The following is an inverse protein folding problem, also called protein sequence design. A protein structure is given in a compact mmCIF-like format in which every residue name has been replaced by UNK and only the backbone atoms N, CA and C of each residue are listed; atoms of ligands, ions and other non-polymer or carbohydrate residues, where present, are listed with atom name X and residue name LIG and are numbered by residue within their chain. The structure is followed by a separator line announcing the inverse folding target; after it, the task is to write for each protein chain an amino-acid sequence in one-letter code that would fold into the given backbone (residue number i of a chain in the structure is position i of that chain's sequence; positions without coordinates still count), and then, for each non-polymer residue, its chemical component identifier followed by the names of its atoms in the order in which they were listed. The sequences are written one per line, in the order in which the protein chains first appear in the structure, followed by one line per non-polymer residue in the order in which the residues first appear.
data_IF_008805105756
#
_entry.id   IF_008805105756
#
_cell.length_a   1.000
_cell.length_b   1.000
_cell.length_c   1.000
_cell.angle_alpha   90.00
_cell.angle_beta   90.00
_cell.angle_gamma   90.00
#
_symmetry.space_group_name_H-M   'P 1'
#
loop_
_entity.id
_entity.type
_entity.pdbx_description
1 polymer ?
#
# COMPACT_ATOMS: atom_id res chain seq x y z
N UNK A 1 31.01 -15.45 13.08
CA UNK A 1 29.67 -16.00 13.14
C UNK A 1 29.07 -15.62 11.55
N UNK A 2 28.14 -15.91 11.04
CA UNK A 2 27.80 -15.82 9.88
C UNK A 2 26.51 -15.11 10.21
N UNK A 3 26.39 -14.03 9.35
CA UNK A 3 25.20 -12.64 9.66
C UNK A 3 24.65 -12.63 8.29
N UNK A 4 22.79 -13.16 8.37
CA UNK A 4 22.09 -12.39 7.05
C UNK A 4 21.85 -11.42 7.87
N UNK A 5 21.57 -10.13 6.60
CA UNK A 5 21.22 -8.86 6.63
C UNK A 5 19.38 -8.90 6.01
N UNK A 6 18.52 -8.45 6.47
CA UNK A 6 17.48 -8.05 6.05
C UNK A 6 17.12 -6.40 6.09
N UNK A 7 16.88 -6.44 4.83
CA UNK A 7 16.11 -4.03 4.37
C UNK A 7 14.91 -4.62 3.73
N UNK A 8 14.15 -3.51 4.21
CA UNK A 8 12.84 -3.21 3.96
C UNK A 8 12.78 -2.33 3.46
N UNK A 9 11.77 -1.64 2.83
CA UNK A 9 11.37 -0.18 2.03
C UNK A 9 9.86 -0.56 1.94
N UNK A 10 9.00 0.40 1.57
CA UNK A 10 7.85 0.12 1.62
C UNK A 10 7.07 1.37 1.16
N UNK A 11 6.25 1.36 -0.05
CA UNK A 11 5.66 2.65 -0.89
C UNK A 11 5.27 3.93 -0.51
N UNK A 12 4.71 3.10 1.23
CA UNK A 12 4.63 4.55 1.36
C UNK A 12 6.12 5.06 2.83
N UNK A 13 7.08 5.09 2.94
CA UNK A 13 8.48 5.44 2.76
C UNK A 13 8.68 6.09 1.77
N UNK A 14 9.02 5.63 0.46
CA UNK A 14 9.66 6.50 -0.84
C UNK A 14 8.76 8.06 -1.05
N UNK A 15 7.94 8.37 -0.77
CA UNK A 15 7.30 9.29 -0.39
C UNK A 15 7.70 10.11 0.59
N UNK A 16 8.18 10.01 1.52
CA UNK A 16 8.74 10.59 2.84
C UNK A 16 10.89 10.66 2.21
N UNK A 17 10.83 10.92 1.53
CA UNK A 17 12.01 11.40 0.90
C UNK A 17 13.02 12.12 2.18
N UNK A 18 13.85 11.44 3.13
CA UNK A 18 15.16 11.95 3.57
C UNK A 18 15.80 11.28 3.27
N UNK A 19 17.55 10.70 2.39
CA UNK A 19 18.11 10.25 1.98
C UNK A 19 18.63 8.68 3.29
N UNK A 20 17.86 9.30 4.67
CA UNK A 20 18.07 8.62 5.58
C UNK A 20 17.61 7.06 5.12
N UNK A 21 16.37 6.82 4.95
CA UNK A 21 16.02 5.43 4.77
C UNK A 21 15.96 4.59 3.73
N UNK A 22 16.52 4.95 2.28
CA UNK A 22 16.43 4.15 1.30
C UNK A 22 17.34 2.80 1.59
N UNK A 23 17.06 2.01 1.19
CA UNK A 23 17.73 0.70 1.38
C UNK A 23 19.17 0.37 1.21
N UNK A 24 19.47 1.14 0.21
CA UNK A 24 21.25 1.25 0.41
C UNK A 24 21.93 1.88 1.72
N UNK A 25 21.37 2.78 2.00
CA UNK A 25 21.83 3.50 3.41
C UNK A 25 21.29 2.24 4.73
N UNK A 26 20.43 1.26 4.60
CA UNK A 26 20.13 0.71 5.24
C UNK A 26 21.47 -0.76 5.21
N UNK A 27 21.68 -1.15 4.14
CA UNK A 27 22.51 -2.34 3.97
C UNK A 27 24.02 -1.72 3.99
N UNK A 28 24.72 -0.08 3.92
CA UNK A 28 25.55 0.34 4.41
C UNK A 28 25.76 0.22 5.55
N UNK A 29 24.85 0.92 6.38
CA UNK A 29 24.80 0.74 8.16
C UNK A 29 25.10 -0.65 8.74
N UNK A 30 24.02 -1.97 7.93
CA UNK A 30 24.33 -2.82 8.47
C UNK A 30 25.89 -3.84 8.15
N UNK A 31 26.20 -3.61 6.90
CA UNK A 31 27.33 -3.88 6.79
C UNK A 31 28.84 -3.39 7.65
N UNK A 32 28.09 -2.05 7.89
CA UNK A 32 29.26 -1.51 8.67
C UNK A 32 29.38 -1.86 10.37
N UNK A 33 28.20 -2.12 10.79
CA UNK A 33 28.13 -2.91 12.21
C UNK A 33 28.64 -4.37 11.91
N UNK A 34 28.06 -4.54 10.89
CA UNK A 34 28.66 -6.08 10.89
C UNK A 34 30.37 -6.48 10.67
N UNK A 35 30.96 -5.69 10.08
CA UNK A 35 32.08 -5.26 10.23
C UNK A 35 32.95 -5.11 11.59
N UNK A 36 32.33 -4.22 12.04
CA UNK A 36 32.48 -4.08 13.64
C UNK A 36 32.26 -4.58 14.28
N UNK A 37 31.44 -5.54 14.00
CA UNK A 37 31.58 -6.68 15.16
C UNK A 37 31.97 -8.26 14.73
N UNK A 38 32.71 -8.09 13.70
CA UNK A 38 33.42 -9.33 13.43
C UNK A 38 32.16 -10.37 12.96
N UNK A 39 31.16 -10.19 12.31
CA UNK A 39 30.33 -10.82 11.22
C UNK A 39 30.89 -11.56 9.83
N UNK A 40 30.66 -12.79 9.35
CA UNK A 40 30.90 -12.83 8.21
C UNK A 40 29.48 -12.74 7.55
N UNK A 41 29.16 -12.28 6.26
CA UNK A 41 28.30 -11.80 5.70
C UNK A 41 27.42 -13.46 4.97
N UNK A 42 26.67 -13.85 4.94
CA UNK A 42 26.29 -14.94 4.69
C UNK A 42 25.32 -14.56 2.98
N UNK A 43 24.16 -13.77 3.64
CA UNK A 43 23.60 -12.65 2.53
C UNK A 43 23.06 -11.56 3.01
N UNK A 44 22.44 -11.08 2.13
CA UNK A 44 21.66 -9.82 2.58
C UNK A 44 20.16 -9.58 1.44
N UNK A 45 19.15 -9.65 1.88
CA UNK A 45 17.61 -10.13 1.92
C UNK A 45 17.38 -8.88 1.80
N UNK A 46 16.35 -8.64 0.44
CA UNK A 46 15.67 -6.98 0.66
C UNK A 46 14.32 -7.16 -0.12
N UNK A 47 13.38 -6.87 0.34
CA UNK A 47 12.14 -6.58 0.25
C UNK A 47 12.00 -4.81 -0.33
N UNK A 48 11.18 -4.80 -1.46
CA UNK A 48 10.67 -3.49 -2.27
C UNK A 48 9.38 -3.27 -2.45
N UNK A 49 8.92 -2.58 -1.98
CA UNK A 49 7.57 -2.15 -1.94
C UNK A 49 6.30 -3.67 -1.43
N UNK A 50 6.80 -4.08 -0.20
CA UNK A 50 6.63 -4.84 1.00
C UNK A 50 5.93 -3.89 2.51
N UNK A 51 5.06 -4.10 2.87
CA UNK A 51 4.74 -3.48 4.05
C UNK A 51 5.14 -4.05 5.00
N UNK A 52 5.21 -3.75 6.43
CA UNK A 52 6.14 -4.82 7.51
C UNK A 52 4.99 -5.51 8.11
N UNK A 53 3.61 -5.71 7.68
CA UNK A 53 2.72 -6.55 8.27
C UNK A 53 1.89 -7.50 7.00
N UNK A 54 2.56 -7.24 5.89
CA UNK A 54 2.76 -8.31 4.25
C UNK A 54 3.36 -9.73 5.12
N UNK A 55 2.89 -10.86 4.38
CA UNK A 55 3.13 -11.99 4.87
C UNK A 55 3.79 -13.11 3.63
N UNK A 56 3.34 -12.20 2.52
CA UNK A 56 3.66 -12.67 1.19
C UNK A 56 5.50 -11.78 0.52
N UNK A 57 6.41 -11.80 1.84
CA UNK A 57 7.83 -10.78 1.36
C UNK A 57 8.67 -12.33 0.44
N UNK A 58 8.86 -12.60 -0.57
CA UNK A 58 10.04 -13.52 -0.98
C UNK A 58 11.38 -13.15 -0.49
N UNK A 59 11.73 -11.87 0.28
CA UNK A 59 13.31 -11.96 0.53
C UNK A 59 12.96 -12.91 1.59
N UNK A 60 12.04 -12.00 2.35
CA UNK A 60 11.73 -12.37 4.18
C UNK A 60 11.68 -13.92 4.28
N UNK A 61 10.90 -14.69 3.27
CA UNK A 61 10.49 -16.06 3.43
C UNK A 61 11.71 -17.14 2.60
N UNK A 62 12.23 -16.71 2.16
CA UNK A 62 14.12 -16.89 1.32
C UNK A 62 14.59 -17.26 2.69
N UNK A 63 15.26 -15.81 3.59
CA UNK A 63 15.49 -15.29 4.63
C UNK A 63 15.33 -16.72 5.56
N UNK A 64 13.94 -17.01 6.14
CA UNK A 64 13.15 -18.30 7.29
C UNK A 64 13.95 -19.48 6.91
N UNK A 65 13.87 -19.31 5.67
CA UNK A 65 14.04 -20.84 5.21
C UNK A 65 15.95 -21.29 5.32
N UNK A 66 16.29 -20.52 4.96
CA UNK A 66 17.75 -20.46 5.21
C UNK A 66 18.41 -20.29 6.46
N UNK A 67 17.46 -19.45 7.52
CA UNK A 67 17.54 -19.68 8.88
C UNK A 67 16.99 -21.03 9.21
N UNK A 68 16.15 -21.84 8.97
CA UNK A 68 15.54 -23.13 9.21
C UNK A 68 16.41 -24.46 8.65
N UNK A 69 17.36 -23.83 7.84
CA UNK A 69 18.37 -24.66 7.34
C UNK A 69 19.87 -24.47 7.92
N UNK A 70 19.79 -23.47 8.79
CA UNK A 70 21.18 -23.23 9.69
C UNK A 70 22.06 -22.42 8.72
N UNK A 71 22.11 -22.03 7.97
CA UNK A 71 23.13 -21.25 6.80
C UNK A 71 23.44 -20.50 7.66
N UNK A 72 23.07 -19.51 8.66
CA UNK A 72 24.00 -18.64 9.05
C UNK A 72 23.62 -18.18 10.73
N UNK A 73 24.07 -17.48 11.59
CA UNK A 73 23.76 -17.42 12.88
C UNK A 73 23.17 -16.53 13.40
N UNK A 74 23.30 -15.16 12.74
CA UNK A 74 22.53 -13.97 13.06
C UNK A 74 22.12 -13.16 11.95
N UNK A 75 20.85 -13.10 12.49
CA UNK A 75 20.16 -11.52 11.72
C UNK A 75 20.27 -10.50 12.14
N UNK A 76 20.75 -9.35 11.05
CA UNK A 76 20.93 -7.97 11.31
C UNK A 76 19.30 -7.57 10.18
N UNK A 77 19.25 -6.51 11.47
CA UNK A 77 18.02 -5.51 10.29
C UNK A 77 18.39 -4.44 11.50
N UNK A 78 17.48 -2.85 10.42
CA UNK A 78 17.76 -1.71 10.72
C UNK A 78 16.96 -1.78 12.15
N UNK A 79 15.91 -1.88 12.05
CA UNK A 79 14.93 -1.67 13.30
C UNK A 79 13.95 -2.91 13.31
N UNK A 80 13.15 -3.37 14.57
CA UNK A 80 12.44 -4.67 14.80
C UNK A 80 11.59 -4.07 13.55
N UNK A 81 10.67 -3.28 13.57
CA UNK A 81 10.00 -2.88 12.60
C UNK A 81 9.77 -3.08 10.79
N UNK A 82 11.55 -3.44 10.50
CA UNK A 82 11.76 -3.42 9.39
C UNK A 82 11.99 -4.79 8.66
N UNK A 83 12.37 -5.02 10.55
CA UNK A 83 12.30 -6.87 10.53
C UNK A 83 10.46 -7.63 9.70
N UNK A 84 9.34 -6.64 11.40
CA UNK A 84 8.06 -7.22 10.87
C UNK A 84 7.82 -6.04 12.11
N UNK A 85 6.28 -5.67 11.63
CA UNK A 85 5.76 -5.01 12.52
C UNK A 85 4.35 -5.82 13.18
N UNK A 86 3.95 -6.79 12.32
CA UNK A 86 3.09 -8.29 12.82
C UNK A 86 3.63 -8.98 14.26
N UNK A 87 3.18 -8.81 15.34
CA UNK A 87 3.61 -9.09 16.72
C UNK A 87 3.13 -10.51 16.27
N UNK A 88 1.85 -11.48 15.65
CA UNK A 88 2.41 -12.94 15.64
C UNK A 88 3.37 -13.22 15.33
N UNK A 89 4.47 -12.75 14.57
CA UNK A 89 5.49 -12.87 13.89
C UNK A 89 6.45 -12.46 14.24
N UNK A 90 6.46 -11.52 15.06
CA UNK A 90 7.62 -11.48 16.10
C UNK A 90 7.50 -12.47 17.32
N UNK A 91 6.13 -12.59 18.28
CA UNK A 91 6.26 -14.34 18.74
C UNK A 91 6.98 -15.07 18.36
N UNK A 92 6.05 -15.86 17.56
CA UNK A 92 6.67 -16.70 16.28
C UNK A 92 7.71 -16.61 16.05
N UNK A 93 8.62 -15.57 15.37
CA UNK A 93 9.92 -16.37 15.52
C UNK A 93 11.26 -15.38 15.98
N UNK A 94 10.93 -14.47 16.78
CA UNK A 94 12.01 -13.61 17.65
C UNK A 94 11.76 -14.30 18.89
N UNK A 95 10.68 -14.91 19.44
CA UNK A 95 10.46 -15.67 20.49
C UNK A 95 10.24 -16.73 20.69
N UNK A 96 10.47 -17.42 19.20
CA UNK A 96 10.05 -18.82 19.47
C UNK A 96 10.90 -19.61 18.42
N UNK A 97 10.62 -19.63 16.94
CA UNK A 97 11.33 -20.22 16.24
C UNK A 97 13.11 -19.86 16.19
N UNK A 98 13.44 -18.66 15.93
CA UNK A 98 15.10 -18.00 16.26
C UNK A 98 15.16 -18.75 17.27
N UNK A 99 15.28 -19.23 18.26
CA UNK A 99 15.86 -19.77 19.65
C UNK A 99 15.46 -20.95 19.24
N UNK A 100 14.82 -21.63 19.07
CA UNK A 100 14.77 -23.18 18.89
C UNK A 100 16.02 -23.75 17.55
N UNK A 101 16.04 -22.18 16.47
CA UNK A 101 17.31 -22.56 15.72
C UNK A 101 18.35 -21.88 16.21
N UNK A 102 19.03 -21.47 17.25
CA UNK A 102 20.05 -21.02 17.83
C UNK A 102 20.40 -19.31 16.83
N UNK A 103 19.13 -19.16 16.35
CA UNK A 103 19.64 -17.53 15.39
C UNK A 103 19.34 -16.80 16.39
N UNK A 104 20.74 -15.76 16.67
CA UNK A 104 20.36 -14.23 17.32
C UNK A 104 20.02 -13.23 16.22
N UNK A 105 18.79 -12.47 16.69
CA UNK A 105 18.44 -11.30 16.21
C UNK A 105 18.87 -10.05 16.62
N UNK A 106 19.53 -9.49 15.54
CA UNK A 106 20.12 -7.82 15.93
C UNK A 106 19.21 -6.50 15.56
N UNK A 107 18.38 -5.99 15.84
CA UNK A 107 18.20 -4.31 15.30
C UNK A 107 18.58 -3.49 15.95
N UNK A 108 19.89 -2.69 15.24
CA UNK A 108 21.32 -2.34 15.79
C UNK A 108 20.28 -0.77 16.28
N UNK A 109 19.78 0.50 15.33
CA UNK A 109 18.79 1.17 16.04
C UNK A 109 18.17 1.26 17.09
N UNK A 110 17.12 -0.01 17.72
CA UNK A 110 16.24 -0.34 18.47
C UNK A 110 17.07 -0.92 19.53
N UNK A 111 18.30 -0.99 19.52
CA UNK A 111 19.61 -1.97 20.51
C UNK A 111 18.59 -3.25 21.27
N UNK A 112 18.01 -3.75 20.10
CA UNK A 112 17.35 -5.06 20.32
C UNK A 112 18.28 -6.55 20.26
N UNK A 113 18.72 -6.86 21.14
CA UNK A 113 19.70 -8.00 20.77
C UNK A 113 18.81 -9.44 21.59
N UNK A 114 18.88 -10.35 20.86
CA UNK A 114 17.71 -12.06 21.40
C UNK A 114 18.84 -12.09 22.38
N UNK A 115 20.14 -12.48 22.52
CA UNK A 115 21.09 -12.63 22.96
C UNK A 115 20.99 -12.26 24.61
N UNK A 116 20.41 -10.93 24.53
CA UNK A 116 19.92 -10.20 25.72
C UNK A 116 18.76 -10.39 26.45
N UNK A 117 19.28 -11.17 27.51
CA UNK A 117 17.90 -12.19 28.22
C UNK A 117 16.85 -10.65 29.07
N UNK A 118 17.57 -9.92 29.58
CA UNK A 118 17.21 -8.26 29.85
C UNK A 118 16.24 -7.70 28.84
N UNK A 119 16.61 -7.22 27.39
CA UNK A 119 15.75 -6.93 26.70
C UNK A 119 14.35 -7.87 25.59
N UNK A 120 13.66 -8.46 26.59
CA UNK A 120 12.83 -9.59 25.98
C UNK A 120 11.80 -8.62 26.55
N UNK A 121 11.53 -7.83 27.25
CA UNK A 121 10.02 -7.34 27.79
C UNK A 121 10.45 -5.49 26.63
N UNK A 122 11.38 -5.27 26.70
CA UNK A 122 11.28 -3.87 25.31
C UNK A 122 11.10 -4.25 24.11
N UNK A 123 11.51 -5.88 23.54
CA UNK A 123 11.07 -6.15 22.24
C UNK A 123 9.91 -6.25 22.61
N UNK A 124 9.22 -6.42 23.54
CA UNK A 124 7.43 -6.64 23.42
C UNK A 124 6.89 -5.57 23.13
N UNK A 125 7.51 -4.36 24.74
CA UNK A 125 7.06 -2.69 24.03
C UNK A 125 7.30 -2.48 22.97
N UNK A 126 8.56 -2.50 22.18
CA UNK A 126 8.23 -2.06 20.87
C UNK A 126 7.25 -2.87 19.96
N UNK A 127 7.14 -3.67 20.09
CA UNK A 127 5.83 -4.72 18.78
C UNK A 127 4.64 -3.74 19.25
N UNK A 128 4.44 -3.77 20.34
CA UNK A 128 3.32 -2.97 21.09
C UNK A 128 3.11 -1.85 20.31
N UNK A 129 3.72 -0.73 20.66
CA UNK A 129 4.09 0.84 20.10
C UNK A 129 3.86 0.63 19.07
N UNK A 130 4.31 -0.21 17.65
CA UNK A 130 4.32 -0.46 16.79
C UNK A 130 2.70 -1.02 16.01
N UNK A 131 2.46 -1.71 16.78
CA UNK A 131 0.96 -1.93 16.53
C UNK A 131 -0.14 -0.86 16.52
N UNK A 132 -0.13 -0.11 18.08
CA UNK A 132 -0.82 0.92 18.51
C UNK A 132 -0.52 2.16 17.81
N UNK A 133 0.54 2.13 16.86
CA UNK A 133 0.59 3.25 16.01
C UNK A 133 0.38 3.42 14.58
N UNK A 134 0.05 2.18 14.43
CA UNK A 134 -0.80 1.69 13.28
C UNK A 134 -2.48 1.68 13.23
N UNK A 135 -2.59 1.47 14.76
CA UNK A 135 -4.22 1.49 14.84
C UNK A 135 -4.85 3.38 15.05
N UNK A 136 -3.42 3.97 15.24
CA UNK A 136 -3.82 5.53 15.32
C UNK A 136 -3.46 6.07 14.37
N UNK A 137 -2.65 5.67 13.18
CA UNK A 137 -2.82 6.20 12.23
C UNK A 137 -4.21 6.00 11.28
N UNK A 138 -4.50 4.86 11.47
CA UNK A 138 -5.85 4.24 10.85
C UNK A 138 -7.10 4.99 11.44
N UNK A 139 -7.28 5.38 12.78
CA UNK A 139 -7.82 6.21 13.33
C UNK A 139 -7.85 7.76 13.02
N UNK A 140 -7.12 8.15 13.13
CA UNK A 140 -6.69 9.53 12.57
C UNK A 140 -7.02 9.66 10.91
N UNK A 141 -6.40 9.09 10.01
CA UNK A 141 -6.86 9.10 8.30
C UNK A 141 -8.17 9.10 8.30
N UNK A 142 -9.09 8.09 8.91
CA UNK A 142 -10.41 7.85 9.04
C UNK A 142 -11.23 9.34 9.54
N UNK A 143 -10.73 9.78 10.86
CA UNK A 143 -11.16 11.01 11.30
C UNK A 143 -11.48 12.35 9.96
N UNK A 144 -10.19 12.37 9.36
CA UNK A 144 -9.66 13.52 9.02
C UNK A 144 -10.65 13.56 7.45
N UNK A 145 -10.80 11.98 6.65
CA UNK A 145 -11.38 11.93 5.89
C UNK A 145 -13.40 12.01 6.23
N UNK A 146 -13.60 11.69 7.38
CA UNK A 146 -14.67 11.78 8.08
C UNK A 146 -15.38 13.66 8.01
N UNK A 147 -13.89 14.48 8.45
CA UNK A 147 -13.81 15.52 8.52
C UNK A 147 -14.86 16.19 7.49
N UNK A 148 -13.38 15.74 6.22
CA UNK A 148 -13.40 16.29 4.62
C UNK A 148 -14.92 15.96 4.11
N UNK A 149 -15.66 14.31 4.84
CA UNK A 149 -16.68 14.42 3.90
C UNK A 149 -18.16 15.69 4.67
N UNK A 150 -17.99 15.99 6.21
CA UNK A 150 -19.08 17.03 6.80
C UNK A 150 -19.18 18.01 6.10
N UNK A 151 -17.70 18.68 5.76
CA UNK A 151 -17.69 19.79 5.22
C UNK A 151 -17.53 19.96 3.60
N UNK A 152 -18.47 18.87 3.56
CA UNK A 152 -18.72 18.51 1.75
C UNK A 152 -17.86 18.43 0.41
N UNK A 153 -16.20 18.12 1.25
CA UNK A 153 -15.02 18.13 0.32
C UNK A 153 -15.36 16.60 -0.20
N UNK A 154 -15.13 16.50 -1.89
CA UNK A 154 -14.92 15.03 -2.29
C UNK A 154 -12.86 14.67 -1.69
N UNK A 155 -13.01 13.60 -1.42
CA UNK A 155 -12.17 12.80 -0.87
C UNK A 155 -11.17 11.87 -1.75
N UNK A 156 -12.05 11.46 -2.94
CA UNK A 156 -11.81 10.35 -3.69
C UNK A 156 -10.55 10.64 -4.79
N UNK A 157 -9.71 9.43 -5.20
CA UNK A 157 -8.68 9.78 -5.50
C UNK A 157 -8.72 10.59 -7.17
N UNK A 158 -9.92 9.83 -7.47
CA UNK A 158 -10.40 10.53 -9.27
C UNK A 158 -11.90 10.87 -9.45
N UNK A 159 -11.73 12.19 -9.70
CA UNK A 159 -13.35 12.57 -10.23
C UNK A 159 -14.22 11.45 -10.91
N UNK A 160 -15.52 11.62 -10.36
CA UNK A 160 -16.75 10.67 -11.31
C UNK A 160 -16.61 11.00 -12.29
N UNK A 161 -17.16 10.35 -13.52
CA UNK A 161 -17.41 11.27 -14.82
C UNK A 161 -18.64 12.05 -15.29
N UNK A 162 -18.33 13.08 -15.51
CA UNK A 162 -19.38 14.01 -15.57
C UNK A 162 -18.67 15.26 -14.77
N UNK A 163 -18.03 14.77 -13.82
CA UNK A 163 -17.29 16.14 -13.02
C UNK A 163 -15.38 15.99 -13.15
N UNK A 164 -15.20 17.29 -13.06
CA UNK A 164 -13.37 17.06 -13.23
C UNK A 164 -13.15 17.78 -11.38
N UNK A 165 -11.90 17.83 -11.10
CA UNK A 165 -11.38 18.32 -9.99
C UNK A 165 -11.04 19.92 -10.22
N UNK A 166 -11.63 20.73 -9.17
CA UNK A 166 -11.15 22.06 -9.20
C UNK A 166 -9.77 22.19 -9.34
N UNK A 167 -9.07 22.90 -10.20
CA UNK A 167 -7.57 23.43 -10.04
C UNK A 167 -7.09 24.41 -9.17
N UNK A 168 -8.74 25.21 -8.48
CA UNK A 168 -8.35 26.69 -7.71
C UNK A 168 -8.80 25.61 -6.33
N UNK A 169 -9.15 25.04 -6.11
CA UNK A 169 -10.45 24.71 -4.75
C UNK A 169 -10.09 22.97 -4.32
N UNK A 170 -9.14 22.91 -3.85
CA UNK A 170 -8.72 21.82 -3.40
C UNK A 170 -10.19 21.08 -2.77
N UNK A 171 -10.00 19.33 -2.85
CA UNK A 171 -11.13 18.97 -2.43
C UNK A 171 -12.88 19.49 -2.69
N UNK A 172 -12.93 20.04 -4.51
CA UNK A 172 -14.23 20.70 -5.14
C UNK A 172 -13.91 19.75 -6.16
N UNK A 173 -15.11 19.44 -6.83
CA UNK A 173 -15.59 18.95 -7.78
C UNK A 173 -16.12 20.29 -8.79
N UNK A 174 -15.40 20.32 -10.12
CA UNK A 174 -16.65 21.39 -11.07
C UNK A 174 -17.28 20.37 -12.15
N UNK A 175 -18.38 21.06 -12.96
CA UNK A 175 -19.14 20.10 -14.05
C UNK A 175 -17.71 20.42 -15.25
N UNK A 176 -17.30 18.80 -15.57
CA UNK A 176 -16.47 18.29 -17.12
C UNK A 176 -17.98 18.82 -18.19
N UNK A 177 -17.85 20.19 -18.79
CA UNK A 177 -19.40 19.74 -20.07
C UNK A 177 -19.22 18.78 -20.92
N UNK A 178 -18.13 18.01 -21.52
CA UNK A 178 -18.24 17.28 -22.60
C UNK A 178 -18.68 15.93 -21.82
N UNK A 179 -18.03 15.10 -20.56
CA UNK A 179 -18.48 14.22 -19.63
C UNK A 179 -20.01 14.26 -19.42
N UNK A 180 -19.93 15.93 -18.70
CA UNK A 180 -21.48 15.77 -18.59
C UNK A 180 -22.37 15.47 -19.52
N UNK A 181 -22.85 15.98 -20.43
CA UNK A 181 -23.71 16.12 -21.60
C UNK A 181 -24.03 14.56 -21.71
N UNK A 182 -22.65 13.62 -21.91
CA UNK A 182 -23.01 11.95 -22.23
C UNK A 182 -23.72 11.79 -20.91
N UNK A 183 -23.80 12.33 -19.54
CA UNK A 183 -24.21 11.57 -18.26
C UNK A 183 -25.79 11.76 -18.64
N UNK A 184 -25.99 13.31 -19.23
CA UNK A 184 -27.43 13.62 -18.91
C UNK A 184 -28.20 12.85 -19.82
N UNK A 185 -27.17 12.65 -21.06
CA UNK A 185 -28.25 12.04 -22.13
C UNK A 185 -28.31 10.25 -21.74
N UNK A 186 -27.48 9.79 -21.26
CA UNK A 186 -27.84 8.61 -19.89
C UNK A 186 -29.04 8.56 -19.41
N UNK A 187 -29.19 9.71 -18.72
CA UNK A 187 -30.13 9.79 -17.77
C UNK A 187 -31.92 10.14 -18.48
N UNK A 188 -31.46 10.64 -19.61
CA UNK A 188 -33.03 10.74 -20.14
C UNK A 188 -33.08 10.03 -21.14
N UNK A 189 -32.30 8.45 -21.87
CA UNK A 189 -32.53 7.51 -22.41
C UNK A 189 -33.13 6.91 -21.39
N UNK A 190 -32.32 6.48 -19.58
CA UNK A 190 -33.14 5.99 -18.94
C UNK A 190 -34.31 6.66 -18.37
N UNK A 191 -35.02 7.80 -18.50
CA UNK A 191 -36.42 8.37 -18.04
C UNK A 191 -37.21 7.78 -18.81
N UNK A 192 -36.95 7.37 -20.06
CA UNK A 192 -37.60 7.22 -21.55
C UNK A 192 -37.67 5.75 -21.57
N UNK A 193 -37.23 4.98 -20.75
CA UNK A 193 -37.44 3.56 -20.32
C UNK A 193 -36.48 2.74 -21.11
N UNK A 194 -35.39 2.86 -21.78
CA UNK A 194 -34.16 2.11 -22.15
C UNK A 194 -33.60 1.65 -21.08
N UNK A 195 -33.76 0.36 -21.25
CA UNK A 195 -32.77 -0.44 -20.17
C UNK A 195 -31.26 -0.08 -20.54
N UNK A 196 -30.82 -0.39 -19.56
CA UNK A 196 -29.16 -0.05 -19.27
C UNK A 196 -27.86 -1.07 -20.30
N UNK A 197 -28.47 -1.89 -20.71
CA UNK A 197 -27.65 -2.91 -22.01
C UNK A 197 -28.21 -2.00 -22.97
N UNK A 198 -29.56 -1.61 -23.84
CA UNK A 198 -29.22 -1.05 -24.93
C UNK A 198 -28.68 0.82 -24.65
N UNK A 199 -28.47 0.90 -24.00
CA UNK A 199 -27.54 2.25 -23.66
C UNK A 199 -26.22 2.31 -23.71
N UNK A 200 -25.77 1.58 -23.43
CA UNK A 200 -24.37 0.78 -23.05
C UNK A 200 -24.16 0.46 -24.87
N UNK A 201 -24.88 -0.44 -25.27
CA UNK A 201 -24.85 -0.33 -27.12
C UNK A 201 -24.90 0.95 -27.80
N UNK A 202 -25.64 1.38 -27.73
CA UNK A 202 -25.83 2.83 -28.27
C UNK A 202 -24.82 3.99 -28.18
N UNK A 203 -24.52 4.25 -27.39
CA UNK A 203 -22.99 4.58 -26.88
C UNK A 203 -22.01 4.15 -27.43
N UNK A 204 -21.59 2.76 -26.97
CA UNK A 204 -20.36 1.96 -28.17
C UNK A 204 -20.54 2.21 -29.89
N UNK A 205 -22.05 1.77 -30.15
CA UNK A 205 -22.36 2.44 -31.40
C UNK A 205 -21.88 4.08 -32.27
N UNK A 206 -21.72 4.47 -31.21
CA UNK A 206 -21.54 6.10 -31.96
C UNK A 206 -20.22 6.35 -31.01
N UNK A 207 -19.39 5.67 -30.67
CA UNK A 207 -18.22 5.44 -30.42
C UNK A 207 -17.77 6.53 -29.68
N UNK A 208 -18.63 6.59 -28.29
CA UNK A 208 -18.56 7.35 -26.97
C UNK A 208 -17.70 6.90 -26.10
N UNK A 209 -16.51 7.74 -25.47
CA UNK A 209 -15.40 6.73 -24.79
C UNK A 209 -16.06 6.34 -23.64
N UNK A 210 -15.84 5.28 -23.05
CA UNK A 210 -16.35 4.88 -21.64
C UNK A 210 -15.41 5.71 -20.41
N UNK A 211 -15.95 5.88 -19.34
CA UNK A 211 -15.65 6.59 -18.27
C UNK A 211 -13.70 5.99 -18.05
N UNK A 212 -13.37 4.91 -18.07
CA UNK A 212 -12.21 4.40 -18.24
C UNK A 212 -11.54 5.30 -19.73
N UNK A 213 -11.98 5.12 -20.56
CA UNK A 213 -10.93 5.68 -21.95
C UNK A 213 -11.03 6.98 -21.92
N UNK A 214 -11.90 7.85 -21.67
CA UNK A 214 -12.09 9.37 -21.17
C UNK A 214 -11.15 9.50 -20.47
N UNK A 215 -10.81 8.86 -19.17
CA UNK A 215 -9.68 9.46 -18.13
C UNK A 215 -8.25 8.99 -19.00
N UNK A 216 -8.08 7.89 -19.71
CA UNK A 216 -6.76 7.84 -20.62
C UNK A 216 -6.74 8.29 -21.62
N UNK A 217 -7.65 9.24 -22.37
CA UNK A 217 -7.44 10.15 -23.51
C UNK A 217 -7.31 11.63 -22.70
N UNK A 218 -7.06 11.79 -21.44
CA UNK A 218 -6.91 12.82 -20.92
C UNK A 218 -5.71 13.06 -19.97
N UNK A 219 -5.23 12.03 -20.37
CA UNK A 219 -3.29 11.32 -19.48
C UNK A 219 -3.85 11.78 -17.83
N UNK A 220 -5.33 11.13 -17.38
CA UNK A 220 -5.17 10.55 -16.31
C UNK A 220 -4.78 9.34 -16.38
N UNK A 221 -3.48 8.91 -15.38
CA UNK A 221 -3.05 7.62 -15.04
C UNK A 221 -4.05 6.68 -13.87
N UNK A 222 -5.35 6.13 -14.85
CA UNK A 222 -6.16 5.46 -13.85
C UNK A 222 -5.85 4.06 -14.62
N UNK A 223 -5.60 3.23 -13.09
CA UNK A 223 -5.51 1.58 -13.77
C UNK A 223 -6.78 0.96 -13.02
N UNK A 224 -7.81 -0.12 -13.84
CA UNK A 224 -8.93 0.00 -13.64
C UNK A 224 -8.37 -1.77 -12.29
N UNK A 225 -8.96 -1.81 -11.56
CA UNK A 225 -9.16 -2.75 -11.02
C UNK A 225 -9.40 -4.31 -12.35
N UNK A 226 -10.16 -4.01 -12.76
CA UNK A 226 -10.95 -5.22 -13.55
C UNK A 226 -9.53 -5.06 -14.84
N UNK A 227 -9.04 -6.63 -14.91
CA UNK A 227 -7.74 -7.16 -15.97
C UNK A 227 -8.98 -7.11 -17.35
N UNK A 228 -10.21 -6.35 -17.65
CA UNK A 228 -10.83 -6.98 -19.16
C UNK A 228 -10.47 -5.89 -19.40
N UNK A 229 -10.32 -6.65 -21.41
CA UNK A 229 -10.05 -6.12 -22.56
C UNK A 229 -10.68 -4.89 -22.89
N UNK A 230 -11.50 -5.24 -22.34
CA UNK A 230 -12.89 -3.91 -23.18
C UNK A 230 -12.75 -2.76 -21.85
N UNK A 231 -12.19 -2.32 -20.83
CA UNK A 231 -11.86 -1.02 -20.32
C UNK A 231 -12.62 -0.12 -21.60
N UNK A 232 -12.50 0.15 -22.50
CA UNK A 232 -12.41 0.99 -23.88
C UNK A 232 -13.91 1.39 -24.15
N UNK A 233 -15.13 -0.08 -23.70
CA UNK A 233 -15.99 0.27 -24.11
C UNK A 233 -17.30 0.41 -22.61
N UNK A 234 -18.65 1.18 -22.91
CA UNK A 234 -19.29 1.22 -22.14
C UNK A 234 -20.13 -0.45 -21.77
N UNK A 235 -20.01 -0.81 -20.71
CA UNK A 235 -21.07 -2.18 -20.17
C UNK A 235 -22.17 -2.04 -19.64
N UNK A 236 -22.92 -2.70 -18.89
CA UNK A 236 -24.43 -2.70 -18.97
C UNK A 236 -24.06 -1.86 -17.35
N UNK A 237 -23.02 -2.78 -16.02
CA UNK A 237 -22.69 -2.20 -15.02
C UNK A 237 -22.53 -0.62 -15.18
N UNK A 238 -21.80 -0.41 -16.15
CA UNK A 238 -20.87 0.96 -15.97
C UNK A 238 -22.28 1.82 -16.40
N UNK A 239 -22.83 2.01 -17.50
CA UNK A 239 -24.46 2.57 -17.54
C UNK A 239 -25.33 2.60 -16.32
N UNK A 240 -25.73 1.54 -15.71
CA UNK A 240 -26.28 1.24 -14.46
C UNK A 240 -25.71 2.23 -13.41
N UNK A 241 -24.52 2.46 -13.03
CA UNK A 241 -23.92 3.37 -12.50
C UNK A 241 -23.87 5.16 -12.67
N UNK A 242 -24.91 5.47 -13.64
CA UNK A 242 -25.21 6.60 -13.98
C UNK A 242 -27.04 6.96 -13.82
N UNK A 243 -27.46 5.76 -14.15
CA UNK A 243 -29.09 5.36 -13.90
C UNK A 243 -29.92 5.79 -12.72
N UNK A 244 -29.06 5.25 -11.91
CA UNK A 244 -29.28 5.20 -10.50
C UNK A 244 -28.48 5.82 -9.48
N UNK A 245 -28.08 7.08 -9.87
CA UNK A 245 -27.17 8.39 -9.10
C UNK A 245 -28.77 9.41 -9.58
N UNK A 246 -28.49 9.35 -8.29
CA UNK A 246 -29.76 10.94 -7.81
C UNK A 246 -28.45 11.75 -8.57
N UNK A 247 -29.06 13.09 -8.86
CA UNK A 247 -27.89 13.75 -9.16
C UNK A 247 -27.88 14.71 -7.82
N UNK A 248 -26.64 15.25 -7.94
CA UNK A 248 -26.89 16.07 -6.83
C UNK A 248 -27.90 17.59 -7.51
N UNK A 249 -28.58 18.27 -6.40
CA UNK A 249 -29.30 18.97 -6.76
C UNK A 249 -28.68 20.29 -6.94
#
# INVERSE_FOLDING_TARGET
MKAAIYCRLSKEDEDKIGESESIQNQKSMLLQYALEKGFDIYQIYSDEDYSGIDRNRPAFNSMLQAASEHQFDVVLAKTQSRFTRDMELVEKYLHGKFMEWGIRFIAVVDHVDTNDTANKKSRQINGLINEWYLEDLSTNVRSVLDHKRKEGLFIGSFARYGYCKDPNAKGKLIIDPEAAEVVRRIFSMALNGIGAHKIARILNDEKIPSPTAYKQLHGIHYRSALKNTNAALWSSPTAVSYTHLTLPT
#
